data_IF_534639143273
#
_entry.id   IF_534639143273
#
_cell.length_a   1.000
_cell.length_b   1.000
_cell.length_c   1.000
_cell.angle_alpha   90.00
_cell.angle_beta   90.00
_cell.angle_gamma   90.00
#
_symmetry.space_group_name_H-M   'P 1'
#
loop_
_entity.id
_entity.type
_entity.pdbx_description
1 polymer ?
#
# COMPACT_ATOMS: atom_id res chain seq x y z
N UNK A 1 -14.10 1.98 -24.98
CA UNK A 1 -13.03 2.09 -24.46
C UNK A 1 -11.99 1.11 -24.24
N UNK A 2 -11.38 1.31 -25.87
CA UNK A 2 -10.64 -0.42 -26.37
C UNK A 2 -9.62 -0.96 -24.97
N UNK A 3 -10.30 -2.76 -24.91
CA UNK A 3 -9.89 -3.68 -24.12
C UNK A 3 -8.22 -3.80 -24.28
N UNK A 4 -7.55 -2.84 -24.18
CA UNK A 4 -6.35 -3.53 -24.11
C UNK A 4 -5.90 -4.98 -23.72
N UNK A 5 -5.98 -6.13 -24.08
CA UNK A 5 -6.13 -6.95 -23.89
C UNK A 5 -4.19 -7.39 -23.11
N UNK A 6 -4.42 -6.43 -21.90
CA UNK A 6 -2.86 -7.30 -21.53
C UNK A 6 -2.49 -8.80 -21.17
N UNK A 7 -1.28 -9.12 -21.51
CA UNK A 7 -1.10 -10.88 -21.43
C UNK A 7 -0.47 -10.63 -19.77
N UNK A 8 -1.98 -11.30 -19.77
CA UNK A 8 -1.66 -11.92 -18.02
C UNK A 8 -0.74 -12.90 -17.66
N UNK A 9 0.80 -12.15 -17.52
CA UNK A 9 2.24 -12.96 -17.57
C UNK A 9 2.63 -12.93 -16.28
N UNK A 10 2.02 -12.01 -15.01
CA UNK A 10 2.56 -11.89 -13.44
C UNK A 10 2.46 -13.13 -12.85
N UNK A 11 3.49 -13.82 -12.62
CA UNK A 11 3.98 -14.85 -12.23
C UNK A 11 3.98 -14.34 -10.33
N UNK A 12 3.44 -15.19 -9.53
CA UNK A 12 3.89 -15.39 -7.91
C UNK A 12 5.05 -14.87 -7.24
N UNK A 13 6.00 -15.49 -7.95
CA UNK A 13 7.56 -14.60 -7.72
C UNK A 13 8.08 -13.29 -8.24
N UNK A 14 7.41 -12.69 -9.39
CA UNK A 14 7.28 -11.72 -9.80
C UNK A 14 6.55 -10.51 -9.17
N UNK A 15 5.43 -11.08 -8.66
CA UNK A 15 4.89 -10.31 -7.73
C UNK A 15 5.29 -10.14 -6.29
N UNK A 16 5.89 -11.22 -5.66
CA UNK A 16 6.48 -11.04 -4.29
C UNK A 16 7.84 -10.28 -4.66
N UNK A 17 8.38 -10.42 -5.80
CA UNK A 17 9.75 -9.19 -6.28
C UNK A 17 8.70 -7.78 -6.04
N UNK A 18 8.53 -7.64 -6.80
CA UNK A 18 7.79 -6.15 -6.98
C UNK A 18 6.86 -5.30 -5.94
N UNK A 19 6.74 -6.13 -4.91
CA UNK A 19 5.72 -5.99 -3.92
C UNK A 19 6.77 -5.56 -2.58
N UNK A 20 7.77 -6.55 -2.87
CA UNK A 20 9.30 -6.08 -1.65
C UNK A 20 10.12 -5.34 -1.51
N UNK A 21 10.54 -5.08 -3.34
CA UNK A 21 11.01 -3.91 -3.83
C UNK A 21 10.31 -2.56 -3.74
N UNK A 22 9.05 -2.36 -3.91
CA UNK A 22 8.22 -1.02 -3.74
C UNK A 22 8.30 -0.68 -2.51
N UNK A 23 8.47 -1.50 -1.41
CA UNK A 23 8.51 -1.67 0.18
C UNK A 23 9.40 -0.85 0.76
N UNK A 24 10.86 -1.96 0.29
CA UNK A 24 11.37 -1.49 1.02
C UNK A 24 12.41 -0.26 0.91
N UNK A 25 11.64 0.04 -0.94
CA UNK A 25 12.81 1.33 -1.20
C UNK A 25 13.19 2.59 -0.12
N UNK A 26 12.90 3.63 -1.01
CA UNK A 26 13.34 5.29 -0.21
C UNK A 26 13.19 5.25 1.48
N UNK A 27 12.03 4.50 1.69
CA UNK A 27 11.35 4.84 3.15
C UNK A 27 12.31 4.41 4.37
N UNK A 28 12.92 3.16 3.85
CA UNK A 28 13.89 2.82 5.15
C UNK A 28 15.12 3.19 5.19
N UNK A 29 15.48 3.18 4.01
CA UNK A 29 16.88 4.32 3.82
C UNK A 29 16.79 5.35 4.29
N UNK A 30 15.99 6.48 4.31
CA UNK A 30 15.60 7.60 5.09
C UNK A 30 14.90 7.72 6.46
N UNK A 31 14.11 7.09 7.24
CA UNK A 31 13.48 6.77 8.28
C UNK A 31 13.83 5.72 9.34
N UNK A 32 14.72 5.56 9.17
CA UNK A 32 16.23 4.46 10.50
C UNK A 32 15.97 5.47 11.19
N UNK A 33 17.02 6.54 11.01
CA UNK A 33 17.69 7.56 11.79
C UNK A 33 16.54 8.10 12.50
N UNK A 34 15.16 8.88 11.66
CA UNK A 34 14.74 9.38 12.62
C UNK A 34 14.05 7.99 13.71
N UNK A 35 13.90 6.93 13.56
CA UNK A 35 13.41 6.09 14.36
C UNK A 35 14.33 5.80 15.39
N UNK A 36 15.69 5.84 14.96
CA UNK A 36 16.58 5.41 16.57
C UNK A 36 16.94 6.80 16.97
N UNK A 37 16.89 7.67 16.28
CA UNK A 37 17.03 9.08 17.22
C UNK A 37 15.56 9.23 18.26
N UNK A 38 14.35 8.70 18.19
CA UNK A 38 13.32 8.87 18.94
C UNK A 38 13.14 7.27 19.81
N UNK A 39 13.84 6.40 19.64
CA UNK A 39 13.37 5.25 20.65
C UNK A 39 14.36 4.82 20.76
N UNK A 40 15.67 4.67 20.33
CA UNK A 40 17.03 4.85 20.37
C UNK A 40 16.95 3.07 20.55
N UNK A 41 17.92 2.50 21.08
CA UNK A 41 18.02 0.41 21.14
C UNK A 41 16.10 -0.08 21.39
N UNK A 42 15.28 0.36 21.73
CA UNK A 42 14.06 -0.01 21.70
C UNK A 42 13.21 0.36 20.28
N UNK A 43 13.60 0.39 19.78
CA UNK A 43 13.14 0.55 18.12
C UNK A 43 12.42 -0.83 17.66
N UNK A 44 13.02 -1.73 17.61
CA UNK A 44 13.06 -2.90 17.62
C UNK A 44 11.56 -3.53 17.88
N UNK A 45 11.14 -3.32 19.39
CA UNK A 45 9.66 -3.79 20.06
C UNK A 45 8.90 -2.36 19.47
N UNK A 46 9.11 -1.44 19.03
CA UNK A 46 8.10 -0.52 18.48
C UNK A 46 7.57 -1.08 16.90
N UNK A 47 8.95 -1.75 16.28
CA UNK A 47 9.15 -2.07 15.15
C UNK A 47 8.16 -3.20 14.86
N UNK A 48 7.92 -4.45 16.02
CA UNK A 48 7.70 -5.08 16.25
C UNK A 48 5.81 -5.36 16.56
N UNK A 49 5.74 -4.37 16.94
CA UNK A 49 4.02 -4.04 17.90
C UNK A 49 3.59 -3.47 16.35
N UNK A 50 4.26 -1.95 15.60
CA UNK A 50 3.69 -1.68 14.20
C UNK A 50 3.58 -2.90 12.98
N UNK A 51 4.39 -4.21 12.93
CA UNK A 51 4.57 -5.29 12.10
C UNK A 51 3.40 -6.26 12.50
N UNK A 52 2.97 -6.00 14.13
CA UNK A 52 1.13 -7.15 14.24
C UNK A 52 0.65 -6.10 13.70
N UNK A 53 0.69 -4.69 13.93
CA UNK A 53 -0.77 -3.70 13.30
C UNK A 53 -0.85 -4.07 12.08
N UNK A 54 0.22 -3.75 11.08
CA UNK A 54 0.84 -4.08 10.10
C UNK A 54 -0.46 -5.16 8.94
N UNK A 55 0.36 -6.40 9.62
CA UNK A 55 -0.59 -7.68 9.19
C UNK A 55 -1.63 -7.54 9.28
N UNK A 56 -2.86 -6.71 10.56
CA UNK A 56 -4.01 -7.02 10.18
C UNK A 56 -4.49 -5.57 9.62
N UNK A 57 -3.95 -4.93 9.02
CA UNK A 57 -4.54 -4.11 7.87
C UNK A 57 -4.66 -5.16 6.24
N UNK A 58 -3.21 -5.93 6.52
CA UNK A 58 -2.59 -6.67 5.10
C UNK A 58 -4.05 -7.79 4.75
N UNK A 59 -4.35 -8.38 6.30
CA UNK A 59 -5.59 -9.13 5.77
C UNK A 59 -6.45 -8.57 5.23
N UNK A 60 -7.05 -7.51 6.08
CA UNK A 60 -8.42 -6.58 5.20
C UNK A 60 -8.41 -6.64 3.70
N UNK A 61 -6.85 -6.11 3.37
CA UNK A 61 -6.48 -5.76 2.40
C UNK A 61 -6.29 -7.60 1.13
N UNK A 62 -6.12 -8.08 1.66
CA UNK A 62 -6.14 -9.46 1.05
C UNK A 62 -7.37 -9.97 0.73
N UNK A 63 -8.50 -9.65 1.91
CA UNK A 63 -10.23 -10.05 1.69
C UNK A 63 -10.57 -9.20 0.61
N UNK A 64 -10.27 -7.77 0.71
CA UNK A 64 -10.96 -6.88 -0.60
C UNK A 64 -10.23 -7.52 -1.78
N UNK A 65 -8.81 -7.67 -1.64
CA UNK A 65 -8.26 -7.63 -3.60
C UNK A 65 -9.09 -9.17 -3.80
N UNK A 66 -9.44 -10.39 -2.66
CA UNK A 66 -10.15 -11.70 -3.49
C UNK A 66 -11.17 -11.10 -3.40
N UNK A 67 -12.16 -10.85 -3.24
CA UNK A 67 -13.35 -9.91 -3.44
C UNK A 67 -13.59 -9.02 -4.81
N UNK A 68 -12.94 -8.62 -4.89
CA UNK A 68 -13.11 -7.36 -6.11
C UNK A 68 -11.43 -7.47 -6.56
N UNK A 69 -11.26 -8.60 -7.81
CA UNK A 69 -10.42 -8.40 -8.52
C UNK A 69 -9.98 -7.35 -9.78
N UNK A 70 -10.13 -6.63 -9.55
CA UNK A 70 -10.35 -5.07 -10.14
C UNK A 70 -9.01 -4.20 -10.29
N UNK A 71 -8.51 -3.72 -11.22
CA UNK A 71 -7.21 -3.11 -11.36
C UNK A 71 -7.48 -1.60 -11.06
N UNK A 72 -7.25 -0.75 -9.55
CA UNK A 72 -7.61 0.48 -9.20
C UNK A 72 -7.22 0.83 -8.03
N UNK A 73 -7.36 -0.49 -7.11
CA UNK A 73 -6.79 -0.38 -5.47
C UNK A 73 -7.82 0.61 -4.73
N UNK A 74 -7.12 1.23 -3.92
CA UNK A 74 -7.90 1.80 -2.53
C UNK A 74 -8.95 2.67 -3.31
N UNK A 75 -9.20 3.32 -4.26
CA UNK A 75 -10.33 4.22 -4.78
C UNK A 75 -11.20 2.94 -5.32
N UNK A 76 -11.37 2.08 -5.68
CA UNK A 76 -12.11 1.24 -6.03
C UNK A 76 -12.89 0.41 -4.80
N UNK A 77 -12.00 -0.04 -4.05
CA UNK A 77 -12.93 -0.13 -2.67
C UNK A 77 -13.46 0.52 -1.66
N UNK A 78 -13.01 2.06 -2.11
CA UNK A 78 -13.85 3.10 -1.50
C UNK A 78 -15.17 4.08 -2.59
N UNK A 79 -14.93 3.80 -3.18
CA UNK A 79 -15.87 3.54 -4.19
C UNK A 79 -17.13 2.80 -4.22
N UNK A 80 -16.59 1.61 -3.97
CA UNK A 80 -17.70 0.39 -4.41
C UNK A 80 -18.44 0.43 -2.88
N UNK A 81 -17.74 0.94 -1.64
CA UNK A 81 -18.59 0.54 -0.63
C UNK A 81 -18.73 1.84 -0.17
N UNK A 82 -18.36 2.55 -0.37
CA UNK A 82 -18.68 4.53 0.61
C UNK A 82 -19.43 5.17 -0.65
N UNK A 83 -19.61 4.59 -2.34
CA UNK A 83 -20.01 5.47 -3.30
C UNK A 83 -19.61 6.39 -3.85
N UNK A 84 -19.99 7.12 -5.12
CA UNK A 84 -19.53 7.85 -5.93
C UNK A 84 -18.50 9.26 -5.33
N UNK A 85 -19.58 9.69 -4.31
CA UNK A 85 -18.45 10.75 -3.75
C UNK A 85 -17.39 10.87 -2.73
N UNK A 86 -17.92 9.92 -1.96
CA UNK A 86 -16.21 9.17 -1.23
C UNK A 86 -15.01 9.04 -2.22
N UNK A 87 -15.79 8.01 -3.23
CA UNK A 87 -14.63 7.60 -3.62
C UNK A 87 -13.81 8.62 -4.45
N UNK A 88 -14.48 9.98 -5.02
CA UNK A 88 -13.85 11.27 -5.60
C UNK A 88 -13.05 11.51 -5.11
N UNK A 89 -13.21 12.05 -3.81
CA UNK A 89 -12.52 12.38 -2.29
C UNK A 89 -11.35 11.61 -2.02
N UNK A 90 -11.32 10.27 -2.18
CA UNK A 90 -10.30 9.33 -1.94
C UNK A 90 -9.49 9.27 -3.06
N UNK A 91 -9.65 9.45 -4.35
CA UNK A 91 -8.99 9.79 -5.57
C UNK A 91 -8.22 10.67 -5.72
N UNK A 92 -8.56 11.67 -5.14
CA UNK A 92 -7.91 12.74 -5.02
C UNK A 92 -6.85 12.78 -3.73
N UNK A 93 -7.24 12.19 -2.26
CA UNK A 93 -6.70 12.09 -1.42
C UNK A 93 -5.38 11.61 -2.20
N UNK A 94 -5.67 10.15 -2.52
CA UNK A 94 -4.76 9.01 -2.86
C UNK A 94 -3.57 10.01 -3.99
N UNK A 95 -4.23 10.80 -4.71
CA UNK A 95 -3.06 12.00 -5.82
C UNK A 95 -2.09 12.58 -4.94
N UNK A 96 -2.59 13.36 -3.89
CA UNK A 96 -1.87 14.51 -2.94
C UNK A 96 -1.01 13.65 -2.21
N UNK A 97 -1.43 12.54 -1.66
CA UNK A 97 -0.13 11.49 -0.28
C UNK A 97 0.93 11.11 -1.72
N UNK A 98 0.93 10.55 -2.89
CA UNK A 98 1.62 10.31 -3.48
C UNK A 98 3.10 12.02 -4.00
N UNK A 99 1.84 12.59 -4.38
CA UNK A 99 2.45 14.67 -4.22
C UNK A 99 3.25 14.21 -3.78
N UNK A 100 2.87 14.28 -1.89
CA UNK A 100 3.29 14.61 -0.54
C UNK A 100 4.53 13.79 -0.40
N UNK A 101 4.71 12.16 -1.06
CA UNK A 101 5.86 11.89 -0.97
C UNK A 101 7.08 11.78 -1.87
N UNK A 102 6.81 12.57 -3.29
CA UNK A 102 7.90 13.13 -3.58
C UNK A 102 8.73 14.20 -2.93
N UNK A 103 10.20 14.34 -2.77
CA UNK A 103 10.85 14.90 -2.30
C UNK A 103 10.67 16.34 -2.96
#
# INVERSE_FOLDING_TARGET
MENSKLKKGLTLATLLTLVTGAMVGMAWAVLINVFLDRAGPAVIISLLVASILTLFVGLCFAELCSAMPYAGGAYIYIRRGLGKFTGFIAGWLLVLAYAAMMP
#
